data_IF_551732483643
#
_entry.id   IF_551732483643
#
_cell.length_a   1.000
_cell.length_b   1.000
_cell.length_c   1.000
_cell.angle_alpha   90.00
_cell.angle_beta   90.00
_cell.angle_gamma   90.00
#
_symmetry.space_group_name_H-M   'P 1'
#
loop_
_entity.id
_entity.type
_entity.pdbx_description
1 polymer ?
#
# COMPACT_ATOMS: atom_id res chain seq x y z
N UNK A 1 -28.30 -53.78 -1.38
CA UNK A 1 -27.88 -53.42 -2.17
C UNK A 1 -27.96 -52.06 -2.42
N UNK A 2 -28.08 -51.45 -1.26
CA UNK A 2 -28.54 -50.12 -1.94
C UNK A 2 -27.86 -49.17 -0.96
N UNK A 3 -27.19 -49.14 0.11
CA UNK A 3 -26.50 -48.71 0.95
C UNK A 3 -24.81 -48.46 0.72
N UNK A 4 -24.58 -48.85 -0.26
CA UNK A 4 -22.72 -48.71 -0.83
C UNK A 4 -23.33 -47.36 -2.10
N UNK A 5 -24.60 -46.85 -2.49
CA UNK A 5 -24.73 -45.56 -3.66
C UNK A 5 -24.74 -44.76 -3.16
N UNK A 6 -24.75 -44.14 -1.52
CA UNK A 6 -24.68 -43.18 -0.48
C UNK A 6 -23.40 -42.95 -0.25
N UNK A 7 -22.45 -43.78 0.35
CA UNK A 7 -20.91 -43.63 0.13
C UNK A 7 -20.18 -42.96 -0.86
N UNK A 8 -20.61 -42.96 -1.98
CA UNK A 8 -20.05 -42.52 -3.35
C UNK A 8 -20.71 -41.25 -3.33
N UNK A 9 -21.45 -41.00 -3.22
CA UNK A 9 -22.24 -39.39 -3.54
C UNK A 9 -21.40 -38.11 -2.36
N UNK A 10 -21.09 -38.79 -0.97
CA UNK A 10 -20.72 -38.20 0.09
C UNK A 10 -19.17 -37.53 -0.36
N UNK A 11 -18.92 -37.98 -1.27
CA UNK A 11 -16.64 -38.10 -1.69
C UNK A 11 -17.15 -37.70 -2.82
N UNK A 12 -17.76 -36.66 -3.25
CA UNK A 12 -18.15 -35.82 -4.31
C UNK A 12 -18.20 -34.60 -3.95
N UNK A 13 -18.69 -34.25 -2.81
CA UNK A 13 -19.15 -32.68 -2.17
C UNK A 13 -18.12 -32.06 -1.58
N UNK A 14 -16.97 -32.87 -1.08
CA UNK A 14 -15.84 -32.44 -0.26
C UNK A 14 -14.91 -31.62 -1.33
N UNK A 15 -14.52 -32.00 -2.46
CA UNK A 15 -14.04 -31.02 -3.60
C UNK A 15 -14.70 -29.70 -3.98
N UNK A 16 -15.35 -28.69 -2.78
CA UNK A 16 -15.56 -27.66 -2.79
C UNK A 16 -14.25 -26.98 -3.14
N UNK A 17 -13.90 -26.42 -4.68
CA UNK A 17 -13.24 -25.64 -5.60
C UNK A 17 -12.78 -24.45 -4.25
N UNK A 18 -12.65 -24.21 -3.06
CA UNK A 18 -12.08 -23.11 -2.00
C UNK A 18 -10.69 -22.56 -2.63
N UNK A 19 -10.06 -22.81 -4.10
CA UNK A 19 -8.98 -22.30 -4.44
C UNK A 19 -9.48 -20.68 -5.15
N UNK A 20 -9.76 -20.04 -3.98
CA UNK A 20 -10.06 -18.28 -4.62
C UNK A 20 -8.83 -17.99 -4.92
N UNK A 21 -8.28 -17.96 -6.30
CA UNK A 21 -7.58 -16.99 -7.45
C UNK A 21 -6.53 -16.18 -6.18
N UNK A 22 -5.07 -16.77 -6.47
CA UNK A 22 -4.04 -16.08 -6.55
C UNK A 22 -4.15 -14.93 -7.63
N UNK A 23 -4.65 -13.94 -7.55
CA UNK A 23 -4.11 -12.71 -8.18
C UNK A 23 -3.29 -12.41 -7.17
N UNK A 24 -2.20 -12.08 -7.90
CA UNK A 24 -1.41 -11.35 -7.24
C UNK A 24 -1.76 -9.57 -6.48
N UNK A 25 -2.11 -9.68 -5.47
CA UNK A 25 -2.79 -8.76 -4.81
C UNK A 25 -1.75 -7.57 -4.50
N UNK A 26 -2.09 -6.41 -5.22
CA UNK A 26 -1.09 -5.06 -5.12
C UNK A 26 -1.78 -3.87 -3.82
N UNK A 27 -0.64 -4.63 -2.63
CA UNK A 27 -1.42 -3.53 -1.17
C UNK A 27 -0.78 -2.31 -0.98
N UNK A 28 -1.62 -0.98 -1.40
CA UNK A 28 -1.26 0.14 -1.02
C UNK A 28 -0.87 0.39 0.77
N UNK A 29 0.37 0.58 0.87
CA UNK A 29 1.27 0.49 2.44
C UNK A 29 0.40 2.04 2.87
N UNK A 30 0.09 2.92 2.12
CA UNK A 30 -0.20 4.10 3.08
C UNK A 30 -1.74 4.29 3.52
N UNK A 31 -2.66 3.59 3.05
CA UNK A 31 -4.11 3.68 3.01
C UNK A 31 -4.71 2.27 3.50
N UNK A 32 -4.04 0.98 3.26
CA UNK A 32 -4.40 -0.16 3.58
C UNK A 32 -4.11 -0.34 4.95
N UNK A 33 -5.06 -1.44 5.75
CA UNK A 33 -5.21 -1.76 7.27
C UNK A 33 -4.06 -2.85 7.67
N UNK A 34 -3.52 -3.20 9.13
CA UNK A 34 -2.74 -4.04 9.31
C UNK A 34 -2.99 -5.25 8.75
N UNK A 35 -4.32 -5.54 8.78
CA UNK A 35 -5.26 -7.41 8.40
C UNK A 35 -4.44 -7.01 6.97
N UNK A 36 -4.99 -6.41 6.27
CA UNK A 36 -5.00 -6.51 4.63
C UNK A 36 -2.87 -6.72 4.53
N UNK A 37 -1.82 -5.80 5.30
CA UNK A 37 -0.90 -6.02 4.82
C UNK A 37 -0.12 -7.33 5.56
N UNK A 38 -0.29 -8.01 6.65
CA UNK A 38 -0.21 -8.96 7.43
C UNK A 38 -0.58 -10.06 6.10
N UNK A 39 -2.22 -9.90 5.67
CA UNK A 39 -2.48 -11.00 4.52
C UNK A 39 -2.08 -10.98 3.06
N UNK A 40 -1.54 -9.76 2.94
CA UNK A 40 -0.57 -9.68 1.15
C UNK A 40 0.71 -9.77 1.31
N UNK A 41 1.83 -9.78 2.56
CA UNK A 41 3.01 -9.03 2.62
C UNK A 41 3.62 -10.20 2.70
N UNK A 42 4.85 -11.06 2.11
CA UNK A 42 5.24 -12.27 2.54
C UNK A 42 6.10 -11.67 3.64
N UNK A 43 6.03 -12.81 4.93
CA UNK A 43 7.27 -12.88 6.14
C UNK A 43 6.58 -11.35 6.99
N UNK A 44 5.42 -10.85 6.79
CA UNK A 44 5.14 -9.37 7.64
C UNK A 44 3.56 -9.96 8.20
N UNK A 45 3.75 -10.35 9.70
CA UNK A 45 3.19 -11.03 10.50
C UNK A 45 2.49 -9.76 11.10
N UNK A 46 1.31 -9.89 12.19
CA UNK A 46 0.58 -9.03 12.28
C UNK A 46 1.43 -7.59 13.34
N UNK A 47 2.37 -8.28 14.06
CA UNK A 47 3.26 -7.16 14.94
C UNK A 47 3.80 -6.29 13.30
N UNK A 48 4.37 -6.58 12.98
CA UNK A 48 5.37 -5.81 11.39
C UNK A 48 4.29 -5.28 10.85
N UNK A 49 3.27 -5.62 10.45
CA UNK A 49 2.23 -5.03 10.39
C UNK A 49 1.64 -3.18 10.54
N UNK A 50 1.48 -3.74 11.93
CA UNK A 50 1.00 -2.92 12.95
C UNK A 50 1.92 -1.51 12.86
N UNK A 51 3.29 -2.24 13.15
CA UNK A 51 4.34 -1.09 13.03
C UNK A 51 4.09 -0.40 11.74
N UNK A 52 4.47 -1.12 10.71
CA UNK A 52 4.19 -0.21 9.89
C UNK A 52 2.86 0.88 9.72
N UNK A 53 1.64 1.04 9.82
CA UNK A 53 0.66 1.38 10.35
C UNK A 53 0.95 2.75 11.53
N UNK A 54 1.50 2.04 13.09
CA UNK A 54 2.38 3.39 13.36
C UNK A 54 3.75 4.10 12.91
N UNK A 55 4.38 3.26 12.09
CA UNK A 55 5.32 4.65 11.22
C UNK A 55 5.08 5.17 10.40
N UNK A 56 3.80 5.09 9.80
CA UNK A 56 3.08 6.29 9.28
C UNK A 56 2.47 7.00 9.59
N UNK A 57 1.78 7.00 10.66
CA UNK A 57 0.90 7.63 11.83
C UNK A 57 2.03 8.77 12.29
N UNK A 58 3.77 7.81 12.70
CA UNK A 58 4.40 9.20 13.37
C UNK A 58 5.17 9.51 12.21
N UNK A 59 5.68 9.56 11.12
CA UNK A 59 6.45 9.76 10.36
C UNK A 59 5.48 10.73 8.59
N UNK A 60 4.18 10.24 9.15
CA UNK A 60 3.22 10.71 7.60
C UNK A 60 3.69 9.47 6.51
N UNK A 61 3.25 9.67 5.25
CA UNK A 61 2.96 8.34 4.27
C UNK A 61 4.28 8.41 3.86
N UNK A 62 4.24 6.94 3.31
CA UNK A 62 5.69 6.62 2.52
C UNK A 62 5.26 6.88 1.01
N UNK A 63 7.29 7.50 0.64
CA UNK A 63 7.07 7.66 -0.08
C UNK A 63 7.74 6.85 -1.65
N UNK A 64 8.28 5.70 -1.03
CA UNK A 64 8.84 4.85 -1.55
C UNK A 64 8.71 3.63 -1.03
N UNK A 65 8.70 2.27 -1.89
CA UNK A 65 8.96 1.00 -1.10
C UNK A 65 10.10 0.74 -0.21
N UNK A 66 10.99 0.95 -0.41
CA UNK A 66 12.33 1.09 0.42
C UNK A 66 12.52 1.57 2.11
N UNK A 67 11.32 2.97 2.22
CA UNK A 67 11.22 3.19 3.13
C UNK A 67 10.42 2.30 4.27
N UNK A 68 10.15 1.52 4.05
CA UNK A 68 9.53 0.14 4.86
C UNK A 68 10.66 -0.62 5.52
N UNK A 69 11.97 -0.27 5.05
CA UNK A 69 13.01 -0.87 5.80
C UNK A 69 13.77 -0.21 7.15
N UNK A 70 13.10 1.08 7.70
CA UNK A 70 13.09 2.21 8.60
C UNK A 70 12.16 1.48 9.41
N UNK A 71 11.12 0.35 8.91
CA UNK A 71 9.70 0.09 10.15
C UNK A 71 10.33 -1.39 10.49
N UNK A 72 10.57 -1.35 12.44
CA UNK A 72 11.09 -1.83 13.62
C UNK A 72 10.20 -3.50 12.84
N UNK A 73 11.53 -4.08 12.70
CA UNK A 73 11.49 -5.86 12.03
C UNK A 73 11.04 -5.86 10.42
N UNK A 74 10.90 -4.71 9.53
CA UNK A 74 11.31 -5.16 8.28
C UNK A 74 12.53 -4.69 7.90
N UNK A 75 13.13 -5.73 7.37
CA UNK A 75 14.58 -5.57 6.38
C UNK A 75 14.52 -5.29 4.85
N UNK A 76 15.30 -4.99 4.88
CA UNK A 76 15.53 -4.73 3.12
C UNK A 76 14.93 -6.14 2.35
N UNK A 77 15.62 -7.49 2.85
CA UNK A 77 15.00 -8.65 1.78
C UNK A 77 13.99 -8.96 2.34
N UNK A 78 12.96 -8.01 3.25
CA UNK A 78 11.39 -8.82 3.73
C UNK A 78 10.90 -7.85 2.55
N UNK A 79 11.39 -6.36 2.13
CA UNK A 79 11.18 -5.39 1.16
C UNK A 79 11.05 -5.65 -0.36
N UNK A 80 12.52 -6.35 -1.00
CA UNK A 80 12.60 -6.67 -1.64
C UNK A 80 11.60 -7.74 -2.31
N UNK A 81 11.48 -8.89 -1.86
CA UNK A 81 10.34 -9.68 -1.60
C UNK A 81 9.28 -9.28 -1.86
N UNK A 82 8.46 -8.58 -1.28
CA UNK A 82 6.95 -7.84 -1.12
C UNK A 82 7.28 -7.02 -2.39
N UNK A 83 8.31 -6.61 -3.04
CA UNK A 83 8.50 -5.00 -4.49
C UNK A 83 6.83 -5.42 -5.07
N UNK A 84 7.34 -6.28 -6.10
CA UNK A 84 6.09 -6.88 -6.79
C UNK A 84 4.37 -6.12 -5.93
N UNK A 85 4.46 -6.33 -5.12
CA UNK A 85 3.00 -6.63 -4.16
C UNK A 85 2.66 -5.33 -3.22
N UNK A 86 4.16 -4.53 -3.53
CA UNK A 86 3.34 -3.22 -3.03
C UNK A 86 3.52 -2.12 -3.69
N UNK A 87 2.57 -1.09 -3.57
CA UNK A 87 2.33 0.25 -3.95
C UNK A 87 2.52 1.40 -2.90
N UNK A 88 3.13 2.36 -3.52
CA UNK A 88 3.18 3.88 -2.55
C UNK A 88 2.85 5.05 -3.75
N UNK A 89 1.44 4.59 -4.40
CA UNK A 89 0.68 4.78 -5.09
C UNK A 89 -0.19 6.36 -4.05
N UNK A 90 0.10 7.22 -4.10
CA UNK A 90 -0.86 8.17 -4.03
C UNK A 90 -2.29 8.38 -5.02
N UNK A 91 -2.59 7.01 -5.10
CA UNK A 91 -4.43 7.12 -5.69
C UNK A 91 -4.60 8.51 -5.43
N UNK A 92 -4.29 9.88 -5.96
CA UNK A 92 -5.06 10.98 -6.57
C UNK A 92 -6.48 10.34 -6.17
N UNK A 93 -7.42 10.46 -5.43
CA UNK A 93 -9.11 10.13 -5.94
C UNK A 93 -9.35 10.35 -6.77
N UNK A 94 -9.58 9.08 -7.60
CA UNK A 94 -9.99 9.45 -9.39
C UNK A 94 -10.99 10.49 -9.42
N UNK A 95 -11.73 11.10 -8.13
CA UNK A 95 -12.28 12.37 -8.27
C UNK A 95 -11.44 13.41 -8.58
N UNK A 96 -9.86 13.65 -8.30
CA UNK A 96 -8.95 14.88 -8.07
C UNK A 96 -8.32 14.33 -9.86
N UNK A 97 -8.39 13.97 -10.78
CA UNK A 97 -7.71 13.89 -11.87
C UNK A 97 -9.03 14.94 -13.16
N UNK A 98 -10.25 15.11 -12.36
CA UNK A 98 -11.21 15.69 -13.50
C UNK A 98 -11.12 17.24 -13.39
N UNK A 99 -10.46 18.12 -12.79
CA UNK A 99 -9.51 19.26 -12.78
C UNK A 99 -8.68 19.66 -13.92
N UNK A 100 -9.37 19.95 -14.73
CA UNK A 100 -8.25 20.78 -16.07
C UNK A 100 -6.78 21.52 -15.53
N UNK A 101 -5.64 20.49 -16.22
CA UNK A 101 -4.21 21.07 -15.86
C UNK A 101 -4.19 23.16 -16.11
N UNK A 102 -4.96 23.96 -15.52
CA UNK A 102 -5.31 24.81 -15.65
C UNK A 102 -5.60 25.69 -14.76
N UNK A 103 -4.68 25.39 -13.44
CA UNK A 103 -4.54 26.13 -12.62
C UNK A 103 -3.17 26.05 -11.69
N UNK A 104 -2.45 25.66 -11.93
CA UNK A 104 -0.57 26.20 -11.25
C UNK A 104 -0.12 27.60 -11.12
N UNK A 105 -0.49 28.15 -10.35
CA UNK A 105 0.73 29.39 -10.09
C UNK A 105 2.26 28.94 -10.41
N UNK A 106 2.88 28.99 -11.62
CA UNK A 106 4.11 29.22 -11.10
C UNK A 106 4.87 29.20 -10.11
N UNK A 107 5.79 28.70 -9.05
CA UNK A 107 6.66 29.35 -8.04
C UNK A 107 7.72 29.74 -8.89
N UNK A 108 7.22 31.37 -8.76
CA UNK A 108 8.71 31.99 -9.66
C UNK A 108 8.33 33.20 -9.24
N UNK A 109 8.49 33.96 -7.91
CA UNK A 109 8.98 35.21 -7.61
C UNK A 109 9.59 34.95 -5.97
N UNK A 110 10.73 34.87 -5.84
CA UNK A 110 11.62 35.60 -4.69
C UNK A 110 10.66 37.17 -4.05
N UNK A 111 10.89 37.23 -3.10
CA UNK A 111 10.61 38.89 -2.62
C UNK A 111 11.63 39.77 -2.64
N UNK A 112 12.29 39.90 -3.45
CA UNK A 112 13.60 40.88 -3.67
C UNK A 112 13.24 41.97 -2.61
N UNK A 113 13.93 41.93 -1.81
CA UNK A 113 14.34 42.92 -0.36
C UNK A 113 14.55 44.33 -1.06
N UNK A 114 13.94 45.36 -0.04
CA UNK A 114 14.23 46.63 0.08
C UNK A 114 15.83 47.25 -0.85
N UNK A 115 15.85 48.36 -1.08
CA UNK A 115 16.79 49.37 -0.92
C UNK A 115 16.08 50.67 -0.89
N UNK A 116 16.45 51.81 -0.16
CA UNK A 116 16.31 53.09 0.03
C UNK A 116 17.34 53.75 0.05
N UNK A 117 17.83 54.41 -0.98
CA UNK A 117 18.76 55.63 -0.97
C UNK A 117 19.11 55.82 -2.14
N UNK A 118 18.92 57.42 -2.52
CA UNK A 118 20.25 58.23 -2.60
C UNK A 118 19.32 59.51 -2.96
N UNK A 119 20.07 60.75 -1.82
CA UNK A 119 20.46 62.05 -1.91
C UNK A 119 20.82 62.46 -3.32
N UNK A 120 19.66 63.37 -3.36
CA UNK A 120 20.14 64.98 -4.06
C UNK A 120 18.95 65.70 -4.46
#
# INVERSE_FOLDING_TARGET
MKLFSSLVSSLILSLALAGAAGAAEVVNINTADAATIDRVLVNVGPAKAQAIVEYRKAHGAFRSVDQLALVKGIGLKTVEKNRDRITVGNLRPAAAQLVPRAAQPSPAAKPALLAPVARR
#
